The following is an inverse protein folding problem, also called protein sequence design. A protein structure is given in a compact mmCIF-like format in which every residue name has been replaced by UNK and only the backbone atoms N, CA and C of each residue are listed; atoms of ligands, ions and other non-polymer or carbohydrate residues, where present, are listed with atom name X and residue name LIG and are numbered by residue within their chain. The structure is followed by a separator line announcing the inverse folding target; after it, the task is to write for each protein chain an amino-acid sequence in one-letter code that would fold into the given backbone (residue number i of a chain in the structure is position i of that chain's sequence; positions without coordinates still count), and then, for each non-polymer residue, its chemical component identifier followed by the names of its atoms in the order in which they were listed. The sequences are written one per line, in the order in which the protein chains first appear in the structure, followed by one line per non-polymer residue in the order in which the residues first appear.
data_IF_281978843276
#
_entry.id   IF_281978843276
#
_cell.length_a   1.000
_cell.length_b   1.000
_cell.length_c   1.000
_cell.angle_alpha   90.00
_cell.angle_beta   90.00
_cell.angle_gamma   90.00
#
_symmetry.space_group_name_H-M   'P 1'
#
loop_
_entity.id
_entity.type
_entity.pdbx_description
1 polymer ?
#
# COMPACT_ATOMS: atom_id res chain seq x y z
N UNK A 1 1.98 -15.66 -29.76
CA UNK A 1 1.54 -14.46 -30.49
C UNK A 1 1.89 -13.42 -29.42
N UNK A 2 2.86 -12.85 -28.85
CA UNK A 2 3.11 -11.66 -28.00
C UNK A 2 2.17 -10.56 -28.96
N UNK A 3 0.87 -9.77 -28.50
CA UNK A 3 0.25 -9.12 -28.55
C UNK A 3 0.97 -7.74 -28.75
N UNK A 4 1.43 -7.24 -30.04
CA UNK A 4 2.40 -6.29 -29.89
C UNK A 4 1.67 -5.15 -29.79
N UNK A 5 0.24 -4.89 -29.92
CA UNK A 5 -0.29 -3.96 -29.60
C UNK A 5 -0.81 -3.46 -28.20
N UNK A 6 -0.93 -4.39 -27.32
CA UNK A 6 -1.28 -4.68 -26.27
C UNK A 6 0.22 -4.14 -25.39
N UNK A 7 1.22 -4.42 -25.21
CA UNK A 7 2.32 -4.02 -25.40
C UNK A 7 2.92 -2.71 -25.42
N UNK A 8 2.74 -2.24 -27.10
CA UNK A 8 2.77 -0.85 -27.07
C UNK A 8 1.68 -0.17 -26.21
N UNK A 9 0.31 -0.39 -26.07
CA UNK A 9 -0.57 0.44 -25.37
C UNK A 9 0.05 0.60 -23.70
N UNK A 10 0.12 -0.97 -23.16
CA UNK A 10 1.29 -0.89 -21.70
C UNK A 10 2.25 0.14 -21.70
N UNK A 11 3.06 -0.01 -22.37
CA UNK A 11 4.22 0.82 -22.29
C UNK A 11 4.16 2.59 -22.07
N UNK A 12 2.74 3.07 -23.39
CA UNK A 12 1.94 4.68 -23.54
C UNK A 12 1.63 4.70 -22.32
N UNK A 13 0.98 3.96 -21.64
CA UNK A 13 0.04 4.05 -20.19
C UNK A 13 1.47 4.57 -19.08
N UNK A 14 2.48 3.79 -18.98
CA UNK A 14 3.78 4.01 -17.97
C UNK A 14 4.33 5.18 -18.85
N UNK A 15 4.47 5.57 -19.80
CA UNK A 15 5.13 6.77 -20.51
C UNK A 15 4.29 7.67 -19.47
N UNK A 16 2.88 7.62 -19.79
CA UNK A 16 2.12 9.07 -19.25
C UNK A 16 2.49 9.13 -17.69
N UNK A 17 2.42 7.83 -17.10
CA UNK A 17 3.08 7.98 -15.41
C UNK A 17 4.42 8.71 -15.44
N UNK A 18 4.71 8.22 -15.94
CA UNK A 18 6.54 8.30 -15.73
C UNK A 18 6.71 10.16 -15.55
N UNK A 19 5.67 10.53 -17.04
CA UNK A 19 5.87 12.13 -17.57
C UNK A 19 5.26 12.60 -16.76
N UNK A 20 4.05 12.33 -15.93
CA UNK A 20 3.68 13.05 -14.59
C UNK A 20 4.22 13.14 -13.49
N UNK A 21 5.48 11.92 -13.02
CA UNK A 21 6.30 11.76 -12.01
C UNK A 21 7.47 12.94 -12.56
N UNK A 22 7.72 12.76 -13.83
CA UNK A 22 8.68 14.05 -14.28
C UNK A 22 8.35 15.85 -14.03
N UNK A 23 7.10 15.77 -13.78
CA UNK A 23 6.78 17.41 -13.49
C UNK A 23 6.38 17.72 -11.65
N UNK A 24 6.72 16.60 -10.99
CA UNK A 24 6.50 17.04 -9.73
C UNK A 24 7.82 18.04 -9.53
N UNK A 25 7.59 19.18 -8.93
CA UNK A 25 8.46 19.58 -8.44
C UNK A 25 9.50 19.06 -7.25
N UNK A 26 10.62 18.88 -7.86
CA UNK A 26 11.81 18.75 -6.42
C UNK A 26 12.75 19.60 -6.13
N UNK A 27 12.69 19.64 -4.83
CA UNK A 27 13.68 20.72 -4.17
C UNK A 27 14.69 20.05 -3.99
N UNK A 28 16.31 19.62 -4.40
CA UNK A 28 17.14 19.54 -3.97
C UNK A 28 17.25 19.40 -2.15
N UNK A 29 17.20 18.04 -1.66
CA UNK A 29 17.59 18.04 0.18
C UNK A 29 18.95 19.12 -0.12
N UNK A 30 19.05 19.79 1.01
CA UNK A 30 20.81 20.00 1.74
C UNK A 30 21.07 19.12 2.19
N UNK A 31 22.85 18.75 1.91
CA UNK A 31 23.80 17.97 1.86
C UNK A 31 23.58 17.23 3.80
N UNK A 32 23.47 16.18 3.78
CA UNK A 32 23.10 15.66 5.26
C UNK A 32 22.24 15.65 6.21
N UNK A 33 20.97 16.18 4.77
CA UNK A 33 19.51 15.78 5.52
C UNK A 33 18.99 14.38 5.66
N UNK A 34 19.64 13.64 5.13
CA UNK A 34 18.95 12.25 5.45
C UNK A 34 20.41 11.35 5.90
N UNK A 35 19.82 10.23 7.02
CA UNK A 35 20.41 9.52 7.94
C UNK A 35 20.15 8.25 7.47
N UNK A 36 21.19 7.13 7.62
CA UNK A 36 20.61 5.71 7.39
C UNK A 36 20.12 5.58 8.80
N UNK A 37 18.99 4.18 8.55
CA UNK A 37 18.42 4.37 9.95
C UNK A 37 18.26 2.50 9.40
N UNK A 38 18.38 2.17 10.66
CA UNK A 38 17.56 0.69 11.18
C UNK A 38 16.31 0.63 11.00
N UNK A 39 16.22 -0.71 9.84
CA UNK A 39 14.62 -0.27 9.83
C UNK A 39 13.30 -1.08 10.92
N UNK A 40 14.18 -1.85 11.87
CA UNK A 40 13.69 -2.88 13.35
C UNK A 40 13.62 -1.19 14.06
N UNK A 41 14.69 -0.76 14.34
CA UNK A 41 14.92 0.73 15.42
C UNK A 41 13.54 1.93 14.99
N UNK A 42 13.61 1.80 13.53
CA UNK A 42 12.73 2.71 12.65
C UNK A 42 11.32 2.35 13.14
N UNK A 43 11.08 1.17 13.04
CA UNK A 43 9.46 0.88 13.18
C UNK A 43 9.28 0.11 14.79
N UNK A 44 10.09 -0.06 15.56
CA UNK A 44 9.91 0.13 17.03
C UNK A 44 9.43 1.71 17.66
N UNK A 45 10.17 2.50 16.57
CA UNK A 45 9.43 3.68 17.24
C UNK A 45 7.91 4.10 16.99
N UNK A 46 7.21 3.53 16.00
CA UNK A 46 5.83 3.54 15.39
C UNK A 46 4.76 3.15 16.59
N UNK A 47 3.51 3.93 15.94
CA UNK A 47 2.32 3.47 16.87
C UNK A 47 1.21 2.04 16.29
N UNK A 48 2.40 1.36 15.22
CA UNK A 48 1.52 0.08 15.27
C UNK A 48 1.22 -0.61 16.14
N UNK A 49 1.30 -0.56 17.34
CA UNK A 49 1.39 -1.51 18.71
C UNK A 49 0.47 -0.53 19.46
N UNK A 50 -0.13 0.79 19.19
CA UNK A 50 -0.83 2.21 20.28
C UNK A 50 -1.72 2.32 19.05
N UNK A 51 -2.19 2.56 17.92
CA UNK A 51 -2.92 2.54 16.91
C UNK A 51 -3.89 4.04 17.42
N UNK A 52 -4.42 5.16 16.65
CA UNK A 52 -4.73 6.04 16.77
C UNK A 52 -6.05 5.77 16.67
N UNK A 53 -6.87 6.37 17.75
CA UNK A 53 -8.34 6.27 17.99
C UNK A 53 -9.35 6.57 16.41
N UNK A 54 -10.06 5.87 16.24
CA UNK A 54 -11.07 6.37 15.14
C UNK A 54 -12.43 6.71 15.25
N UNK A 55 -12.53 7.95 14.95
CA UNK A 55 -14.03 8.46 15.28
C UNK A 55 -14.96 8.13 13.94
N UNK A 56 -16.35 7.86 14.16
CA UNK A 56 -17.09 7.27 13.13
C UNK A 56 -18.23 7.98 12.94
N UNK A 57 -18.67 8.73 11.52
CA UNK A 57 -19.37 9.58 11.54
C UNK A 57 -20.59 8.62 11.51
N UNK A 58 -22.06 9.81 10.87
CA UNK A 58 -23.46 9.54 10.89
C UNK A 58 -23.25 8.41 10.14
N UNK A 59 -24.34 7.46 9.78
CA UNK A 59 -24.73 6.45 8.67
C UNK A 59 -25.02 7.49 7.28
N UNK A 60 -24.51 7.39 5.79
CA UNK A 60 -25.37 7.72 4.67
C UNK A 60 -25.75 6.73 4.08
N UNK A 61 -26.63 6.99 3.36
CA UNK A 61 -27.45 5.75 2.61
C UNK A 61 -26.26 5.42 1.19
N UNK A 62 -26.89 3.81 0.87
CA UNK A 62 -26.27 3.23 0.29
C UNK A 62 -26.97 2.69 -1.15
N UNK A 63 -26.18 2.54 -2.25
CA UNK A 63 -27.07 1.96 -3.31
C UNK A 63 -27.00 0.68 -3.43
N UNK A 64 -25.98 -0.19 -2.65
CA UNK A 64 -26.61 -1.47 -2.17
C UNK A 64 -26.76 -1.60 -0.70
N UNK A 65 -28.22 -2.73 -0.99
CA UNK A 65 -29.28 -3.14 0.04
C UNK A 65 -28.09 -3.33 1.33
N UNK A 66 -28.22 -2.97 2.72
CA UNK A 66 -27.57 -3.59 3.72
C UNK A 66 -26.44 -3.07 3.95
N UNK A 67 -25.67 -2.10 2.87
CA UNK A 67 -24.68 -1.37 3.23
C UNK A 67 -24.80 -0.05 4.05
N UNK A 68 -24.48 0.87 4.63
CA UNK A 68 -24.09 1.90 5.74
C UNK A 68 -22.70 2.25 5.01
N UNK A 69 -22.63 3.76 4.67
CA UNK A 69 -21.47 4.50 4.16
C UNK A 69 -21.33 5.00 5.33
N UNK A 70 -19.97 5.11 5.76
CA UNK A 70 -19.74 6.01 7.12
C UNK A 70 -18.39 6.41 6.73
N UNK A 71 -18.13 7.82 7.56
CA UNK A 71 -16.95 8.42 7.39
C UNK A 71 -15.98 8.12 8.78
N UNK A 72 -14.84 7.83 8.27
CA UNK A 72 -13.49 7.68 9.54
C UNK A 72 -12.80 8.40 9.44
N UNK A 73 -12.37 9.22 10.56
CA UNK A 73 -11.83 10.18 11.00
C UNK A 73 -10.80 9.53 12.38
N UNK A 74 -9.51 9.99 12.59
CA UNK A 74 -8.55 10.18 13.28
C UNK A 74 -7.68 11.10 13.51
N UNK A 75 -6.58 11.58 14.66
CA UNK A 75 -5.34 12.28 14.34
C UNK A 75 -4.60 11.32 13.68
N UNK A 76 -3.88 11.90 12.66
CA UNK A 76 -2.85 11.79 11.83
C UNK A 76 -1.39 12.23 12.14
N UNK A 77 -0.50 11.53 12.28
CA UNK A 77 1.03 12.69 12.98
C UNK A 77 2.29 11.84 12.19
N UNK A 78 2.90 12.85 11.93
CA UNK A 78 4.15 12.70 10.67
C UNK A 78 3.86 13.90 9.83
N UNK A 79 4.72 13.85 9.36
CA UNK A 79 5.45 14.84 8.30
C UNK A 79 4.58 15.74 7.72
N UNK A 80 3.19 14.81 6.96
CA UNK A 80 2.48 15.45 6.15
C UNK A 80 1.34 15.76 7.36
N UNK A 81 1.03 15.93 8.63
CA UNK A 81 0.63 16.74 9.18
C UNK A 81 0.86 18.28 9.63
N UNK A 82 2.38 18.57 9.61
CA UNK A 82 2.72 20.19 9.64
C UNK A 82 2.28 20.36 8.52
N UNK A 83 1.92 20.04 7.43
CA UNK A 83 1.63 20.42 6.42
C UNK A 83 -0.06 20.78 6.05
N UNK A 84 -0.60 20.29 7.01
CA UNK A 84 -1.72 20.25 7.37
C UNK A 84 -2.93 19.52 7.17
N UNK A 85 -2.23 17.92 6.99
CA UNK A 85 -2.79 16.42 6.67
C UNK A 85 -2.64 16.09 7.78
N UNK A 86 -3.68 16.97 9.50
CA UNK A 86 -3.83 16.37 10.48
C UNK A 86 -4.80 15.03 10.96
N UNK A 87 -5.44 14.86 9.83
CA UNK A 87 -6.58 13.58 10.16
C UNK A 87 -6.83 12.99 9.19
N UNK A 88 -6.60 11.71 9.60
CA UNK A 88 -6.88 10.38 8.95
C UNK A 88 -8.43 10.80 8.62
N UNK A 89 -8.86 10.23 6.94
CA UNK A 89 -9.90 9.63 6.61
C UNK A 89 -10.07 8.95 5.64
N UNK A 90 -10.86 7.84 6.06
CA UNK A 90 -11.29 6.73 5.29
C UNK A 90 -13.05 7.05 5.20
N UNK A 91 -13.46 6.18 3.94
CA UNK A 91 -14.77 5.78 3.68
C UNK A 91 -14.80 4.18 3.80
N UNK A 92 -16.05 4.10 4.84
CA UNK A 92 -16.47 2.62 5.33
C UNK A 92 -17.60 1.91 4.63
N UNK A 93 -17.75 1.40 3.95
CA UNK A 93 -18.75 0.42 3.50
C UNK A 93 -18.69 -0.72 4.25
N UNK A 94 -20.24 -0.86 5.43
CA UNK A 94 -20.35 -1.17 6.67
C UNK A 94 -21.74 -2.19 6.50
N UNK A 95 -21.75 -3.52 6.88
CA UNK A 95 -23.10 -4.21 7.05
C UNK A 95 -22.85 -4.55 8.43
N UNK A 96 -23.59 -3.74 9.15
CA UNK A 96 -23.98 -3.33 10.62
C UNK A 96 -24.07 -4.99 11.17
N UNK A 97 -23.79 -5.27 12.37
CA UNK A 97 -24.09 -6.37 12.92
C UNK A 97 -23.47 -8.19 12.21
N UNK A 98 -22.73 -7.76 10.97
CA UNK A 98 -22.14 -8.79 10.32
C UNK A 98 -20.63 -9.12 10.57
N UNK A 99 -20.12 -9.36 11.94
CA UNK A 99 -18.87 -9.79 12.49
C UNK A 99 -18.29 -10.27 11.90
N UNK A 100 -19.05 -11.81 11.44
CA UNK A 100 -19.23 -12.61 10.59
C UNK A 100 -18.12 -12.44 9.30
N UNK A 101 -17.95 -11.51 8.63
CA UNK A 101 -17.96 -10.91 7.39
C UNK A 101 -16.32 -10.05 6.84
N UNK A 102 -15.70 -10.87 6.28
CA UNK A 102 -14.14 -9.79 6.54
C UNK A 102 -14.12 -8.97 5.94
N UNK A 103 -13.27 -7.72 6.69
CA UNK A 103 -13.11 -6.68 6.39
C UNK A 103 -11.98 -6.26 5.40
N UNK A 104 -12.05 -5.74 4.26
CA UNK A 104 -11.00 -5.22 3.37
C UNK A 104 -11.01 -3.77 3.39
N UNK A 105 -9.43 -3.19 3.52
CA UNK A 105 -8.62 -1.67 3.44
C UNK A 105 -8.39 -1.39 1.99
N UNK A 106 -8.96 -1.13 1.37
CA UNK A 106 -8.35 -0.59 0.40
C UNK A 106 -7.35 0.84 0.14
N UNK A 107 -5.74 0.74 -0.67
CA UNK A 107 -5.11 1.79 -0.19
C UNK A 107 -4.69 2.26 -1.89
N UNK A 108 -5.09 3.42 -2.38
CA UNK A 108 -4.80 3.74 -3.39
C UNK A 108 -3.26 4.30 -3.78
N UNK A 109 -2.79 4.59 -5.05
CA UNK A 109 -1.57 4.69 -5.61
C UNK A 109 -0.88 6.37 -5.21
N UNK A 110 0.33 6.51 -5.60
CA UNK A 110 0.96 7.91 -5.80
C UNK A 110 0.00 8.55 -6.80
N UNK A 111 -0.26 9.91 -6.60
CA UNK A 111 -1.03 10.43 -7.27
C UNK A 111 -2.28 9.98 -7.70
N UNK A 112 -2.78 9.81 -6.99
CA UNK A 112 -4.51 9.30 -7.27
C UNK A 112 -5.61 10.71 -7.60
N UNK A 113 -5.78 10.79 -8.88
CA UNK A 113 -6.38 11.75 -8.84
C UNK A 113 -7.77 12.06 -8.35
N UNK A 114 -8.43 10.69 -8.33
CA UNK A 114 -9.60 10.56 -7.62
C UNK A 114 -10.07 9.43 -7.11
N UNK A 115 -10.85 9.05 -6.01
CA UNK A 115 -11.14 7.91 -5.29
C UNK A 115 -11.82 7.03 -6.05
N UNK A 116 -12.14 7.39 -7.30
CA UNK A 116 -13.07 6.03 -8.25
C UNK A 116 -12.81 4.80 -8.31
N UNK A 117 -11.51 4.14 -8.54
CA UNK A 117 -11.08 2.95 -8.75
C UNK A 117 -11.27 2.28 -7.33
N UNK A 118 -10.79 2.73 -6.34
CA UNK A 118 -10.84 2.20 -4.65
C UNK A 118 -12.57 2.39 -4.15
N UNK A 119 -13.28 3.53 -4.71
CA UNK A 119 -14.76 3.50 -4.74
C UNK A 119 -15.31 2.19 -5.34
N UNK A 120 -14.81 1.61 -6.31
CA UNK A 120 -15.49 0.71 -6.71
C UNK A 120 -14.85 -0.60 -6.53
N UNK A 121 -13.59 -0.44 -6.08
CA UNK A 121 -13.49 -1.57 -5.36
C UNK A 121 -14.22 -2.11 -4.23
N UNK A 122 -14.44 -1.29 -3.26
CA UNK A 122 -15.54 -1.37 -2.14
C UNK A 122 -16.74 -1.62 -1.96
N UNK A 123 -17.34 -0.84 -3.19
CA UNK A 123 -18.46 -1.50 -3.83
C UNK A 123 -18.52 -2.78 -3.89
N UNK A 124 -17.80 -2.89 -4.83
CA UNK A 124 -17.89 -4.43 -5.49
C UNK A 124 -17.65 -5.75 -4.55
N UNK A 125 -16.43 -5.40 -3.23
CA UNK A 125 -16.39 -6.04 -2.02
C UNK A 125 -17.56 -6.31 -1.17
N UNK A 126 -18.42 -4.79 -0.84
CA UNK A 126 -19.87 -5.05 -0.29
C UNK A 126 -21.19 -6.02 -1.28
N UNK A 127 -20.83 -5.39 -2.61
CA UNK A 127 -21.84 -6.69 -3.29
C UNK A 127 -21.88 -8.38 -2.74
N UNK A 128 -20.21 -8.25 -2.92
CA UNK A 128 -19.68 -9.93 -2.44
C UNK A 128 -20.27 -10.40 -1.10
N UNK A 129 -20.30 -9.07 -0.01
CA UNK A 129 -21.15 -9.46 1.71
C UNK A 129 -19.67 -9.54 2.31
N UNK A 130 -18.84 -8.31 1.61
CA UNK A 130 -18.00 -7.92 2.81
C UNK A 130 -17.96 -6.81 3.44
N UNK A 131 -17.17 -6.46 4.59
CA UNK A 131 -16.80 -4.81 4.82
C UNK A 131 -15.98 -4.69 3.89
N UNK A 132 -15.79 -2.96 3.51
CA UNK A 132 -14.79 -2.36 2.66
C UNK A 132 -14.62 -1.32 3.07
N UNK A 133 -13.13 -0.67 3.47
CA UNK A 133 -12.56 0.84 3.76
C UNK A 133 -11.95 1.30 2.37
N UNK A 134 -12.06 2.94 1.55
CA UNK A 134 -10.81 3.23 1.41
C UNK A 134 -10.27 4.02 2.41
N UNK A 135 -9.02 4.84 2.10
CA UNK A 135 -8.28 5.71 3.32
C UNK A 135 -7.70 6.64 1.99
N UNK A 136 -7.56 7.70 2.30
CA UNK A 136 -6.92 8.30 2.04
C UNK A 136 -5.63 9.07 2.40
N UNK A 137 -4.84 8.73 1.59
CA UNK A 137 -3.36 8.70 2.27
C UNK A 137 -2.94 10.52 2.45
N UNK A 138 -2.06 10.84 3.25
CA UNK A 138 -1.20 11.96 3.80
C UNK A 138 -1.27 12.95 2.35
N UNK A 139 -1.18 14.06 2.15
CA UNK A 139 -1.32 15.04 0.96
C UNK A 139 -2.34 14.35 -0.19
N UNK A 140 -3.05 13.10 -0.22
CA UNK A 140 -3.73 13.10 -1.17
C UNK A 140 -5.03 12.93 -0.85
N UNK A 141 -6.19 13.40 -2.20
CA UNK A 141 -7.37 13.49 -2.21
C UNK A 141 -8.13 14.38 -1.06
N UNK A 142 -8.88 14.33 -0.28
CA UNK A 142 -9.31 15.39 0.51
C UNK A 142 -8.22 15.62 1.55
N UNK A 143 -7.33 15.08 1.90
CA UNK A 143 -5.51 15.41 2.67
C UNK A 143 -4.88 15.79 1.89
N UNK A 144 -5.33 16.54 0.87
CA UNK A 144 -4.30 16.98 -0.06
C UNK A 144 -4.38 19.06 0.23
N UNK A 145 -3.02 19.08 -0.09
CA UNK A 145 -3.02 21.07 0.49
C UNK A 145 -4.07 21.89 -0.97
N UNK A 146 -4.64 22.76 -0.03
CA UNK A 146 -5.19 24.00 -1.03
C UNK A 146 -4.22 24.24 -2.13
N UNK A 147 -4.61 24.32 -3.46
CA UNK A 147 -4.14 24.47 -4.70
C UNK A 147 -3.37 23.71 -5.31
N UNK A 148 -2.82 22.27 -4.37
CA UNK A 148 -1.47 21.41 -4.71
C UNK A 148 -2.66 20.17 -5.52
N UNK A 149 -1.69 19.63 -6.16
CA UNK A 149 -2.35 18.25 -6.53
C UNK A 149 -2.32 17.40 -5.62
N UNK A 150 -3.14 16.14 -5.53
CA UNK A 150 -2.85 14.88 -5.09
C UNK A 150 -2.22 14.64 -4.81
N UNK A 151 -1.06 14.24 -3.78
CA UNK A 151 -0.23 13.13 -3.90
C UNK A 151 1.38 14.05 -3.84
N UNK A 152 1.06 15.67 -4.06
CA UNK A 152 2.42 16.31 -4.97
C UNK A 152 2.93 16.38 -3.06
N UNK A 153 4.27 16.49 -3.11
CA UNK A 153 4.70 16.19 -1.93
C UNK A 153 5.15 15.05 -0.81
N UNK A 154 4.40 13.96 -1.48
CA UNK A 154 4.40 12.89 -0.75
C UNK A 154 5.74 12.66 -0.88
N UNK A 155 6.35 12.79 -1.95
CA UNK A 155 7.62 12.20 -2.15
C UNK A 155 8.54 13.51 -2.08
N UNK A 156 9.98 13.26 -1.60
CA UNK A 156 10.87 14.01 -1.93
C UNK A 156 11.92 13.60 -1.76
N UNK A 157 13.21 14.59 -2.47
CA UNK A 157 14.58 14.61 -2.50
C UNK A 157 15.04 14.25 -1.03
N UNK A 158 14.33 14.82 -0.40
CA UNK A 158 14.53 14.56 1.27
C UNK A 158 14.26 12.99 1.41
N UNK A 159 14.88 12.08 1.65
CA UNK A 159 14.39 10.63 1.87
C UNK A 159 13.58 10.70 3.39
N UNK A 160 14.71 11.35 4.54
CA UNK A 160 13.84 11.26 5.77
C UNK A 160 12.05 11.62 5.59
N UNK A 161 12.39 12.47 5.17
CA UNK A 161 10.89 12.99 4.81
C UNK A 161 9.98 11.93 3.72
N UNK A 162 10.49 11.57 3.13
CA UNK A 162 9.82 10.26 2.36
C UNK A 162 9.65 8.89 3.04
N UNK A 163 10.75 8.36 3.91
CA UNK A 163 10.28 7.67 4.58
C UNK A 163 9.44 7.56 5.96
N UNK A 164 9.11 9.09 6.64
CA UNK A 164 9.00 8.93 7.07
C UNK A 164 7.64 8.83 7.04
N UNK A 165 6.89 9.99 5.75
CA UNK A 165 5.46 10.15 4.94
C UNK A 165 4.92 8.48 4.57
N UNK A 166 5.56 8.01 4.73
CA UNK A 166 4.99 6.79 4.23
C UNK A 166 5.04 5.34 5.88
N UNK A 167 5.53 5.85 6.86
CA UNK A 167 5.82 5.85 8.23
C UNK A 167 4.32 6.24 8.59
N UNK A 168 4.14 6.97 8.34
CA UNK A 168 2.53 7.71 8.98
C UNK A 168 1.61 7.33 7.72
N UNK A 169 1.67 6.48 6.96
CA UNK A 169 0.74 6.28 6.14
C UNK A 169 0.07 4.85 6.30
N UNK A 170 1.49 3.57 6.93
CA UNK A 170 1.23 2.69 7.42
C UNK A 170 0.75 2.52 8.85
N UNK A 171 1.11 4.08 9.43
CA UNK A 171 -0.25 3.85 10.94
C UNK A 171 -1.03 4.54 11.02
N UNK A 172 -1.55 5.33 9.66
CA UNK A 172 -3.06 5.64 9.57
C UNK A 172 -3.91 4.35 9.07
N UNK A 173 -3.01 3.58 8.23
CA UNK A 173 -3.70 2.71 8.14
C UNK A 173 -3.66 1.05 9.20
N UNK A 174 -2.84 0.93 9.70
CA UNK A 174 -2.64 0.39 10.83
C UNK A 174 -4.04 0.67 11.82
N UNK A 175 -4.20 2.22 11.90
CA UNK A 175 -5.30 2.61 12.78
C UNK A 175 -6.75 2.16 12.84
N UNK A 176 -6.99 1.93 10.79
CA UNK A 176 -8.20 1.68 10.34
C UNK A 176 -8.48 0.53 10.76
N UNK A 177 -6.95 -0.26 10.78
CA UNK A 177 -7.62 -2.02 10.60
C UNK A 177 -7.42 -2.30 12.20
N UNK A 178 -7.46 -1.81 13.12
CA UNK A 178 -7.28 -1.89 14.65
C UNK A 178 -8.44 -2.04 14.87
N UNK A 179 -9.38 -0.52 14.47
CA UNK A 179 -10.46 0.11 14.62
C UNK A 179 -11.76 -1.13 14.10
N UNK A 180 -11.12 -1.43 12.40
CA UNK A 180 -12.51 -2.54 12.47
C UNK A 180 -12.06 -3.94 12.71
N UNK A 181 -10.63 -4.54 13.32
CA UNK A 181 -10.78 -5.81 14.20
C UNK A 181 -11.39 -5.71 15.72
N UNK A 182 -12.05 -4.57 16.40
CA UNK A 182 -11.84 -4.41 17.81
C UNK A 182 -13.44 -3.94 17.02
N UNK A 183 -14.26 -3.23 16.02
CA UNK A 183 -15.75 -2.89 16.26
C UNK A 183 -16.47 -4.11 14.77
N UNK A 184 -15.72 -4.57 14.08
CA UNK A 184 -16.42 -4.45 12.57
C UNK A 184 -16.53 -5.92 12.60
N UNK A 185 -14.98 -6.64 12.61
CA UNK A 185 -14.29 -7.96 11.83
C UNK A 185 -13.44 -8.54 12.70
N UNK A 186 -13.62 -9.91 12.92
CA UNK A 186 -12.20 -10.48 13.90
C UNK A 186 -11.15 -10.43 12.20
N UNK A 187 -12.02 -10.81 11.11
CA UNK A 187 -10.98 -10.71 10.16
C UNK A 187 -10.27 -9.13 9.37
N UNK A 188 -9.35 -8.79 8.91
CA UNK A 188 -8.61 -8.19 8.52
C UNK A 188 -8.47 -8.11 7.44
N UNK A 189 -8.16 -7.34 6.44
CA UNK A 189 -7.32 -7.97 5.17
C UNK A 189 -6.65 -6.30 4.24
N UNK A 190 -6.26 -6.47 3.46
CA UNK A 190 -5.61 -5.49 3.02
C UNK A 190 -5.59 -5.48 1.37
N UNK A 191 -5.82 -4.74 0.62
CA UNK A 191 -5.58 -4.46 -1.23
C UNK A 191 -5.05 -3.00 -1.57
N UNK A 192 -3.98 -3.25 -1.89
CA UNK A 192 -3.11 -2.08 -2.35
C UNK A 192 -2.67 -1.78 -3.84
N UNK A 193 -2.42 -0.35 -4.41
CA UNK A 193 -1.38 -0.50 -5.52
C UNK A 193 -0.51 -0.07 -5.62
N UNK A 194 0.51 -0.19 -6.43
CA UNK A 194 1.64 1.00 -6.99
C UNK A 194 2.21 1.07 -5.52
N UNK A 195 1.76 2.33 -4.80
CA UNK A 195 2.02 2.83 -3.42
C UNK A 195 1.26 2.51 -2.51
N UNK A 196 0.49 2.16 -2.15
CA UNK A 196 -0.44 1.49 -1.85
C UNK A 196 -0.37 -0.15 -1.57
N UNK A 197 0.21 -0.55 -2.58
CA UNK A 197 0.91 -2.04 -2.75
C UNK A 197 2.17 -1.62 -1.73
N UNK A 198 2.75 -0.85 -2.04
CA UNK A 198 4.13 -0.75 -0.52
C UNK A 198 3.63 -0.32 1.05
N UNK A 199 2.25 0.00 1.04
CA UNK A 199 2.14 -0.26 2.11
C UNK A 199 1.46 -0.93 2.89
N UNK A 200 0.49 -1.70 2.13
CA UNK A 200 0.14 -3.08 2.45
C UNK A 200 0.68 -4.14 2.33
N UNK A 201 2.43 -4.34 1.68
CA UNK A 201 3.78 -5.28 2.18
C UNK A 201 4.00 -4.59 3.70
N UNK A 202 4.40 -3.41 3.86
CA UNK A 202 4.39 -3.02 4.81
C UNK A 202 3.99 -3.14 6.10
N UNK A 203 2.52 -3.19 5.97
CA UNK A 203 0.95 -3.67 7.11
C UNK A 203 1.83 -5.08 7.11
N UNK A 204 1.74 -5.98 6.44
CA UNK A 204 1.72 -7.38 6.28
C UNK A 204 3.44 -7.76 7.07
N UNK A 205 4.63 -6.71 7.05
CA UNK A 205 5.33 -7.40 7.31
C UNK A 205 5.32 -6.93 9.01
N UNK A 206 5.02 -6.05 9.71
CA UNK A 206 4.60 -5.40 10.44
C UNK A 206 3.52 -6.32 11.42
N UNK A 207 2.05 -6.39 11.01
CA UNK A 207 1.12 -7.31 11.58
C UNK A 207 0.76 -8.63 10.86
N UNK A 208 -0.02 -9.50 11.65
CA UNK A 208 -0.39 -10.38 11.32
C UNK A 208 -1.72 -10.38 10.50
N UNK A 209 -1.98 -10.42 9.16
CA UNK A 209 -3.24 -9.69 8.76
C UNK A 209 -3.84 -10.97 8.07
N UNK A 210 -5.19 -11.46 7.78
CA UNK A 210 -5.94 -12.82 7.53
C UNK A 210 -5.75 -12.78 5.79
N UNK A 211 -5.48 -11.60 5.00
CA UNK A 211 -4.75 -11.70 3.75
C UNK A 211 -4.08 -10.16 2.93
N UNK A 212 -3.18 -10.62 2.12
CA UNK A 212 -2.63 -9.09 1.37
C UNK A 212 -2.81 -9.38 0.37
N UNK A 213 -3.44 -8.56 -0.85
CA UNK A 213 -3.05 -8.10 -2.28
C UNK A 213 -2.95 -7.50 -2.37
N UNK A 214 -1.53 -7.40 -3.14
CA UNK A 214 -0.36 -6.16 -3.20
C UNK A 214 -0.67 -5.98 -4.79
N UNK A 215 -1.42 -5.16 -5.93
CA UNK A 215 -0.98 -5.07 -7.01
C UNK A 215 -0.25 -4.04 -7.53
N UNK A 216 1.01 -4.26 -8.13
CA UNK A 216 2.54 -3.37 -9.01
C UNK A 216 3.21 -2.70 -8.14
N UNK A 217 3.28 -3.24 -6.66
CA UNK A 217 3.84 -2.39 -5.34
C UNK A 217 4.90 -1.99 -5.97
N UNK A 218 5.12 -1.15 -5.47
CA UNK A 218 6.73 -0.41 -4.97
C UNK A 218 7.72 -1.46 -4.24
N UNK A 219 7.96 -2.08 -4.32
CA UNK A 219 8.76 -3.43 -3.72
C UNK A 219 9.73 -2.71 -3.07
N UNK A 220 10.77 -2.25 -4.53
CA UNK A 220 12.10 -1.44 -3.59
C UNK A 220 11.89 0.11 -4.15
N UNK A 221 11.92 0.87 -3.51
CA UNK A 221 11.79 2.62 -3.58
C UNK A 221 13.36 3.13 -3.78
N UNK A 222 14.10 2.77 -3.27
CA UNK A 222 15.56 2.43 -3.78
C UNK A 222 15.85 2.01 -5.22
N UNK A 223 15.57 1.38 -5.90
CA UNK A 223 15.75 0.60 -7.32
C UNK A 223 15.29 1.92 -7.71
N UNK A 224 13.60 1.68 -7.55
CA UNK A 224 12.89 2.63 -8.42
C UNK A 224 13.56 4.06 -8.79
N UNK A 225 14.14 4.80 -7.73
CA UNK A 225 14.86 6.45 -7.53
C UNK A 225 15.99 6.19 -8.52
N UNK A 226 16.87 5.30 -8.18
CA UNK A 226 18.12 5.20 -8.64
C UNK A 226 17.77 4.37 -10.68
N UNK A 227 16.94 3.62 -10.96
CA UNK A 227 16.94 2.90 -12.38
C UNK A 227 15.74 3.53 -13.37
N UNK A 228 14.48 4.01 -12.49
CA UNK A 228 13.15 4.72 -13.21
C UNK A 228 12.88 5.26 -13.47
N UNK A 229 13.55 6.38 -12.53
CA UNK A 229 12.97 7.83 -12.41
C UNK A 229 13.12 8.78 -14.10
N UNK A 230 12.22 9.10 -14.11
CA UNK A 230 12.39 10.08 -15.37
C UNK A 230 13.83 10.77 -15.23
N UNK A 231 14.81 11.02 -16.52
CA UNK A 231 16.00 11.41 -16.72
C UNK A 231 15.98 13.13 -16.27
N UNK A 232 14.93 13.65 -16.76
CA UNK A 232 15.22 14.74 -16.12
C UNK A 232 15.12 15.07 -14.84
N UNK A 233 13.96 14.21 -13.96
CA UNK A 233 13.90 14.06 -12.35
C UNK A 233 15.37 13.63 -11.70
N UNK A 234 15.73 12.76 -12.81
CA UNK A 234 16.76 11.89 -12.27
C UNK A 234 17.99 13.30 -12.12
N UNK A 235 18.66 13.90 -12.83
CA UNK A 235 19.04 15.05 -12.77
C UNK A 235 19.21 16.22 -11.94
N UNK A 236 17.51 16.28 -11.77
CA UNK A 236 17.19 17.56 -10.80
C UNK A 236 17.61 17.09 -9.78
N UNK A 237 17.90 15.89 -9.19
CA UNK A 237 18.23 15.48 -7.86
C UNK A 237 19.59 14.63 -7.60
N UNK A 238 20.22 14.88 -8.72
CA UNK A 238 21.58 14.77 -9.19
C UNK A 238 22.10 13.48 -9.22
N UNK A 239 21.48 12.66 -9.86
CA UNK A 239 21.23 11.25 -9.82
C UNK A 239 22.32 10.80 -11.19
N UNK A 240 22.44 11.63 -12.14
CA UNK A 240 22.74 11.99 -13.76
C UNK A 240 24.44 12.28 -13.50
N UNK A 241 25.08 11.50 -12.20
CA UNK A 241 26.93 12.44 -12.49
C UNK A 241 26.74 13.51 -12.89
N UNK A 242 27.28 14.31 -11.94
CA UNK A 242 27.87 16.13 -11.94
C UNK A 242 28.96 15.60 -10.91
N UNK A 243 29.45 16.74 -11.21
CA UNK A 243 30.89 16.39 -9.96
C UNK A 243 30.24 17.13 -9.21
N UNK A 244 30.44 15.98 -7.96
CA UNK A 244 30.15 16.55 -6.43
C UNK A 244 28.45 16.19 -5.87
N UNK A 245 28.21 15.25 -6.57
CA UNK A 245 26.79 14.62 -6.41
C UNK A 245 26.11 14.67 -4.83
N UNK A 246 24.99 15.25 -4.37
CA UNK A 246 24.59 15.07 -3.09
C UNK A 246 24.66 13.63 -2.59
N UNK A 247 24.74 12.37 -3.22
CA UNK A 247 24.54 10.98 -3.09
C UNK A 247 25.85 10.72 -3.50
N UNK A 248 27.41 11.30 -3.31
CA UNK A 248 28.31 11.00 -3.67
C UNK A 248 28.76 10.79 -5.18
N UNK A 249 30.24 10.53 -5.14
CA UNK A 249 30.81 10.72 -6.41
C UNK A 249 30.66 9.94 -7.40
N UNK A 250 29.83 8.71 -7.35
CA UNK A 250 29.07 7.96 -8.34
C UNK A 250 27.96 7.25 -8.16
N UNK A 251 27.56 6.58 -8.90
CA UNK A 251 26.50 5.95 -8.80
C UNK A 251 26.34 4.32 -8.01
N UNK A 252 27.78 3.81 -7.50
CA UNK A 252 27.24 2.95 -6.37
C UNK A 252 27.42 3.66 -5.21
N UNK A 253 27.96 4.89 -5.18
CA UNK A 253 28.08 5.48 -3.64
C UNK A 253 26.13 6.13 -3.49
N UNK A 254 26.14 6.49 -4.78
CA UNK A 254 24.27 7.26 -4.77
C UNK A 254 23.32 5.72 -4.18
N UNK A 255 23.48 4.81 -4.76
CA UNK A 255 22.95 2.93 -4.54
C UNK A 255 23.19 3.10 -3.10
N UNK A 256 24.45 2.87 -2.50
CA UNK A 256 24.53 2.71 -0.96
C UNK A 256 23.43 3.83 0.02
N UNK A 257 23.83 5.55 -0.44
CA UNK A 257 23.12 6.26 0.53
C UNK A 257 21.86 5.98 0.12
N UNK A 258 21.37 5.67 -0.65
CA UNK A 258 19.77 5.97 -0.87
C UNK A 258 19.18 4.57 -0.20
N UNK A 259 20.03 3.65 -0.90
CA UNK A 259 19.41 2.05 -0.55
C UNK A 259 19.26 2.24 1.30
N UNK A 260 20.58 2.58 2.22
CA UNK A 260 20.38 3.03 3.40
C UNK A 260 19.64 3.12 3.78
N UNK A 261 18.90 5.05 3.44
CA UNK A 261 18.21 5.65 3.78
C UNK A 261 16.94 5.54 3.77
N UNK A 262 16.35 4.86 2.41
CA UNK A 262 15.07 4.03 2.45
C UNK A 262 15.11 2.77 2.76
N UNK A 263 15.80 1.88 3.47
CA UNK A 263 15.86 0.60 3.97
C UNK A 263 14.60 0.30 4.93
N UNK A 264 14.26 1.10 5.45
CA UNK A 264 13.20 1.04 6.63
C UNK A 264 11.95 1.16 5.91
N UNK A 265 11.98 1.60 4.63
CA UNK A 265 10.46 1.17 4.05
C UNK A 265 10.45 0.02 2.67
N UNK A 266 11.17 -0.45 2.70
CA UNK A 266 11.65 -1.59 1.86
C UNK A 266 11.22 -2.87 2.29
N UNK A 267 10.25 -3.52 2.04
CA UNK A 267 9.21 -4.37 2.63
C UNK A 267 10.21 -5.69 3.05
N UNK A 268 11.21 -5.92 1.88
CA UNK A 268 12.45 -7.10 2.24
C UNK A 268 13.11 -7.05 2.98
N UNK A 269 13.46 -5.71 3.77
CA UNK A 269 14.36 -5.93 5.20
C UNK A 269 13.66 -6.44 6.02
N UNK A 270 12.15 -7.13 6.26
CA UNK A 270 11.71 -7.48 6.78
C UNK A 270 11.63 -9.18 6.83
N UNK A 271 12.22 -10.20 7.50
CA UNK A 271 12.43 -11.25 7.44
C UNK A 271 12.20 -12.29 8.26
N UNK A 272 11.22 -13.39 8.62
CA UNK A 272 9.88 -13.41 8.14
C UNK A 272 8.84 -11.91 8.41
N UNK A 273 8.20 -12.43 7.22
CA UNK A 273 6.70 -11.14 7.56
C UNK A 273 5.88 -11.45 8.39
N UNK A 274 5.27 -10.67 9.41
CA UNK A 274 4.34 -10.91 10.42
C UNK A 274 2.72 -11.90 9.65
N UNK A 275 2.84 -11.41 8.47
CA UNK A 275 1.62 -12.20 7.75
C UNK A 275 2.34 -12.91 6.93
N UNK A 276 2.14 -14.71 7.06
CA UNK A 276 2.36 -15.16 6.85
C UNK A 276 2.65 -15.30 5.05
N UNK A 277 3.46 -15.77 4.15
CA UNK A 277 3.57 -15.64 2.86
C UNK A 277 1.84 -16.41 2.04
N UNK A 278 1.87 -17.56 2.20
CA UNK A 278 0.63 -18.01 1.94
C UNK A 278 -0.78 -16.97 1.83
N UNK A 279 -0.93 -16.26 2.73
CA UNK A 279 -1.75 -15.39 2.70
C UNK A 279 -1.36 -13.98 2.10
N UNK A 280 -0.31 -13.65 1.29
CA UNK A 280 0.00 -13.11 0.49
C UNK A 280 0.01 -13.03 -1.03
N UNK A 281 -1.06 -12.57 -1.87
CA UNK A 281 -0.99 -12.16 -2.97
C UNK A 281 0.13 -10.97 -4.10
N UNK A 282 1.05 -11.28 -4.51
CA UNK A 282 1.69 -9.96 -5.49
C UNK A 282 1.53 -10.23 -6.66
N UNK A 283 0.59 -9.27 -7.83
CA UNK A 283 0.31 -8.95 -9.07
C UNK A 283 1.58 -8.04 -9.29
N UNK A 284 2.10 -8.70 -10.43
CA UNK A 284 2.96 -8.62 -11.24
C UNK A 284 3.26 -8.13 -12.58
N UNK A 285 3.24 -6.84 -13.24
CA UNK A 285 3.48 -6.39 -14.61
C UNK A 285 4.33 -6.85 -14.86
N UNK A 286 4.48 -7.77 -15.95
CA UNK A 286 5.67 -7.78 -16.50
C UNK A 286 6.78 -7.30 -17.36
N UNK A 287 6.40 -6.05 -17.65
CA UNK A 287 6.53 -4.54 -18.76
C UNK A 287 6.00 -3.31 -17.68
N UNK A 288 6.39 -3.15 -16.62
CA UNK A 288 6.37 -2.86 -15.82
C UNK A 288 7.68 -1.43 -15.71
N UNK A 289 7.29 0.21 -16.47
CA UNK A 289 8.42 0.26 -16.40
C UNK A 289 8.64 1.64 -15.34
N UNK A 290 7.28 1.67 -14.57
CA UNK A 290 7.72 2.87 -13.37
C UNK A 290 8.34 2.11 -12.24
N UNK A 291 7.67 1.26 -11.87
CA UNK A 291 8.43 0.52 -10.44
C UNK A 291 9.20 -1.01 -10.96
N UNK A 292 9.25 -0.96 -12.00
CA UNK A 292 10.04 -2.36 -12.10
C UNK A 292 9.58 -3.86 -12.06
N UNK A 293 9.74 -5.08 -12.27
CA UNK A 293 9.29 -6.13 -12.26
C UNK A 293 9.65 -7.10 -11.58
N UNK A 294 11.13 -6.62 -11.38
CA UNK A 294 12.53 -7.90 -10.42
C UNK A 294 12.10 -7.75 -8.90
N UNK A 295 12.06 -6.40 -7.92
CA UNK A 295 11.89 -6.77 -6.98
C UNK A 295 10.66 -7.17 -6.16
N UNK A 296 9.54 -7.46 -6.92
CA UNK A 296 7.96 -7.98 -6.97
C UNK A 296 8.45 -9.31 -7.06
N UNK A 297 9.52 -9.90 -8.01
CA UNK A 297 9.45 -11.77 -8.39
C UNK A 297 10.70 -12.10 -6.77
N UNK A 298 11.40 -11.37 -6.24
CA UNK A 298 12.35 -11.11 -5.30
C UNK A 298 12.08 -10.97 -3.66
N UNK A 299 11.27 -10.24 -3.86
CA UNK A 299 9.90 -10.14 -2.66
C UNK A 299 9.17 -11.46 -2.50
N UNK A 300 8.51 -11.47 -3.78
CA UNK A 300 8.02 -13.15 -3.58
C UNK A 300 8.28 -14.37 -3.36
N UNK A 301 9.58 -14.41 -3.77
CA UNK A 301 10.23 -15.93 -3.39
C UNK A 301 10.91 -15.71 -2.04
N UNK A 302 11.49 -14.67 -1.59
CA UNK A 302 12.06 -14.30 -0.04
C UNK A 302 10.61 -14.78 1.07
N UNK A 303 9.44 -14.10 0.52
CA UNK A 303 8.27 -14.66 1.59
C UNK A 303 7.36 -15.31 1.40
N UNK A 304 7.88 -16.58 0.22
CA UNK A 304 7.13 -17.27 -0.36
C UNK A 304 5.64 -17.17 -0.36
N UNK A 305 5.49 -15.84 -1.04
CA UNK A 305 3.80 -15.33 -1.60
C UNK A 305 3.65 -15.22 -2.80
N UNK A 306 2.42 -15.75 -2.76
CA UNK A 306 1.83 -15.76 -4.33
C UNK A 306 2.10 -15.10 -5.33
N UNK A 307 2.83 -15.29 -6.46
CA UNK A 307 2.60 -14.07 -7.48
C UNK A 307 2.21 -14.53 -8.85
N UNK A 308 1.29 -13.54 -9.11
CA UNK A 308 0.65 -13.51 -10.65
C UNK A 308 1.30 -12.90 -11.67
N UNK A 309 1.68 -13.27 -12.22
CA UNK A 309 2.00 -12.27 -13.43
C UNK A 309 1.37 -12.03 -14.49
N UNK A 310 1.26 -10.89 -15.42
CA UNK A 310 0.82 -10.91 -16.33
C UNK A 310 1.32 -9.81 -17.44
N UNK A 311 1.50 -9.96 -18.77
CA UNK A 311 2.31 -9.34 -19.63
C UNK A 311 1.91 -7.60 -19.93
N UNK A 312 1.79 -7.11 -18.78
CA UNK A 312 0.94 -5.80 -18.91
C UNK A 312 2.05 -4.74 -18.15
N UNK A 313 2.03 -3.24 -18.43
CA UNK A 313 2.59 -2.48 -17.95
C UNK A 313 1.97 -1.95 -15.65
N UNK A 314 2.40 -1.14 -15.47
CA UNK A 314 2.42 -0.65 -14.41
C UNK A 314 0.70 -0.56 -13.97
N UNK A 315 -0.01 0.60 -15.48
CA UNK A 315 -1.23 1.10 -15.08
C UNK A 315 -2.16 -0.29 -15.59
N UNK A 316 -1.81 -0.55 -16.85
CA UNK A 316 -2.66 -1.10 -17.76
C UNK A 316 -3.31 -2.70 -17.47
N UNK A 317 -1.94 -3.36 -16.08
CA UNK A 317 -2.20 -4.29 -15.35
C UNK A 317 -3.96 -3.76 -14.58
N UNK A 318 -4.26 -3.12 -13.85
CA UNK A 318 -5.49 -2.80 -13.25
C UNK A 318 -6.63 -2.81 -14.44
N UNK A 319 -6.40 -2.92 -15.35
CA UNK A 319 -7.75 -2.92 -16.67
C UNK A 319 -8.01 -4.56 -17.32
N UNK A 320 -6.77 -5.63 -16.73
CA UNK A 320 -7.05 -7.00 -17.02
C UNK A 320 -8.23 -7.58 -16.70
N UNK A 321 -8.84 -8.15 -17.57
CA UNK A 321 -10.08 -8.69 -18.07
C UNK A 321 -10.27 -9.70 -16.18
N UNK A 322 -11.01 -9.59 -15.06
CA UNK A 322 -10.99 -10.43 -14.32
C UNK A 322 -10.00 -10.62 -13.28
N UNK A 323 -9.15 -9.64 -12.97
CA UNK A 323 -8.14 -9.54 -12.45
C UNK A 323 -8.87 -9.16 -10.81
N UNK A 324 -9.58 -7.63 -11.19
CA UNK A 324 -10.36 -7.41 -9.82
C UNK A 324 -11.10 -8.96 -9.54
N UNK A 325 -12.04 -8.98 -9.95
CA UNK A 325 -13.04 -10.33 -9.66
C UNK A 325 -11.84 -11.47 -8.70
N UNK A 326 -10.57 -11.81 -9.76
CA UNK A 326 -9.86 -12.87 -8.82
C UNK A 326 -9.54 -11.88 -7.60
N UNK A 327 -8.78 -10.69 -7.65
CA UNK A 327 -7.77 -10.45 -6.35
C UNK A 327 -8.79 -10.19 -4.74
N UNK A 328 -10.50 -9.87 -5.33
CA UNK A 328 -11.66 -9.95 -4.36
C UNK A 328 -12.27 -11.26 -3.48
N UNK A 329 -12.60 -12.42 -4.80
CA UNK A 329 -12.35 -13.73 -4.53
C UNK A 329 -11.44 -14.07 -3.62
N UNK A 330 -10.38 -14.20 -3.55
CA UNK A 330 -8.79 -14.42 -3.26
C UNK A 330 -8.81 -13.65 -1.91
N UNK A 331 -9.06 -12.39 -1.38
CA UNK A 331 -9.42 -11.80 -0.46
C UNK A 331 -10.33 -12.47 0.55
N UNK A 332 -11.40 -12.73 -0.06
CA UNK A 332 -12.65 -13.37 0.82
C UNK A 332 -12.65 -14.82 0.92
N UNK A 333 -11.76 -15.62 -0.31
CA UNK A 333 -12.05 -16.83 -0.10
C UNK A 333 -11.43 -17.11 1.17
N UNK A 334 -9.75 -16.37 1.24
CA UNK A 334 -9.13 -16.66 2.24
C UNK A 334 -9.32 -17.17 3.61
N UNK A 335 -10.75 -15.76 3.56
CA UNK A 335 -11.12 -15.72 5.13
C UNK A 335 -11.75 -17.04 5.21
N UNK A 336 -12.40 -17.25 4.35
CA UNK A 336 -13.58 -18.55 4.73
C UNK A 336 -12.64 -19.58 5.15
N UNK A 337 -11.33 -19.60 4.21
CA UNK A 337 -10.99 -21.33 4.27
C UNK A 337 -10.05 -20.88 5.86
N UNK A 338 -10.15 -19.80 6.40
CA UNK A 338 -9.50 -19.54 7.86
C UNK A 338 -10.37 -20.21 9.01
N UNK A 339 -11.58 -19.55 8.39
CA UNK A 339 -12.69 -19.99 9.49
C UNK A 339 -13.19 -21.32 10.06
N UNK A 340 -12.76 -22.85 8.77
CA UNK A 340 -13.20 -23.83 8.17
C UNK A 340 -12.06 -24.43 9.05
N UNK A 341 -11.04 -23.98 9.23
CA UNK A 341 -10.07 -24.08 9.99
C UNK A 341 -10.00 -24.22 11.39
N UNK A 342 -10.28 -22.67 12.29
CA UNK A 342 -10.71 -22.24 13.45
C UNK A 342 -12.04 -23.68 13.99
N UNK A 343 -13.11 -23.64 13.38
CA UNK A 343 -13.62 -24.66 13.94
C UNK A 343 -13.55 -25.63 13.83
N UNK A 344 -12.66 -26.42 12.99
CA UNK A 344 -12.07 -27.88 13.04
C UNK A 344 -11.00 -27.99 14.15
N UNK A 345 -10.26 -26.90 14.61
CA UNK A 345 -9.03 -27.05 15.21
C UNK A 345 -10.04 -26.90 16.89
N UNK A 346 -10.99 -26.43 17.30
CA UNK A 346 -11.59 -26.41 18.53
C UNK A 346 -11.88 -28.03 19.04
N UNK A 347 -11.13 -28.27 20.24
CA UNK A 347 -11.09 -29.31 20.64
C UNK A 347 -12.64 -29.66 20.76
N UNK A 348 -13.06 -31.09 20.94
CA UNK A 348 -14.50 -31.70 20.49
C UNK A 348 -14.58 -31.47 22.27
N UNK A 349 -15.48 -30.64 22.78
CA UNK A 349 -16.41 -31.52 24.38
C UNK A 349 -16.46 -32.80 24.37
N UNK A 350 -15.37 -33.12 24.85
CA UNK A 350 -15.76 -34.77 25.16
C UNK A 350 -16.79 -34.82 26.50
N UNK A 351 -17.81 -35.24 26.12
CA UNK A 351 -18.65 -35.98 26.80
C UNK A 351 -18.16 -36.51 28.49
N UNK A 352 -17.75 -36.16 29.50
CA UNK A 352 -17.52 -36.63 30.34
C UNK A 352 -18.83 -37.06 30.98
N UNK A 353 -19.46 -38.13 30.55
CA UNK A 353 -20.65 -39.04 31.14
C UNK A 353 -19.80 -39.58 32.68
N UNK A 354 -20.40 -39.52 33.58
CA UNK A 354 -20.34 -40.01 34.90
C UNK A 354 -20.18 -41.59 34.49
N UNK A 355 -19.34 -42.40 35.28
CA UNK A 355 -19.69 -43.46 36.36
C UNK A 355 -18.61 -44.15 37.42
#
# INVERSE_FOLDING_TARGET
MTNWLGTLFARAMDAGVRWQLGRLPVELPAPGTWTPADPHEFWAASRLRDPAPIAVGPPLEHEVEGVELRTLTGPSRGPGSDLGSRSLVATAHLRPGRRDLPFVLVVHGLLAPSPWYEERQCRALAEMGAHAARIDLPLHLRRRLPGVRSGEGFISADLSWTRDIVRQSVEDCAAVLAWARREVSDRVAVCGTSLGGLIALLLAAQLDLDSVAALAPLCDPAETVLDRLPRRTRRAVGLDGGRGGVWGPDRDSARMVIGAALAPIVARSFQPPATPGERIAIVRPTLDEVVGDGPMKELAADWAAELWSYPEGHISVLNVRGLGVRVREWLVSRHSAMAGRAQRAAPGQGSWATA
#
